data_IF_066135154246
#
_entry.id   IF_066135154246
#
_cell.length_a   1.000
_cell.length_b   1.000
_cell.length_c   1.000
_cell.angle_alpha   90.00
_cell.angle_beta   90.00
_cell.angle_gamma   90.00
#
_symmetry.space_group_name_H-M   'P 1'
#
loop_
_entity.id
_entity.type
_entity.pdbx_description
1 polymer ?
#
# COMPACT_ATOMS: atom_id res chain seq x y z
N UNK A 1 5.51 -19.72 -3.81
CA UNK A 1 4.51 -18.45 -4.06
C UNK A 1 2.84 -19.69 -4.39
N UNK A 2 1.88 -19.32 -3.36
CA UNK A 2 0.63 -19.39 -3.70
C UNK A 2 -0.48 -18.39 -4.54
N UNK A 3 -1.41 -18.62 -5.20
CA UNK A 3 -2.38 -17.85 -5.69
C UNK A 3 -3.45 -17.69 -4.42
N UNK A 4 -3.38 -16.04 -5.21
CA UNK A 4 -4.55 -15.85 -4.20
C UNK A 4 -5.38 -14.75 -4.23
N UNK A 5 -6.96 -14.77 -3.61
CA UNK A 5 -7.52 -13.41 -4.44
C UNK A 5 -7.34 -11.97 -3.73
N UNK A 6 -7.15 -11.05 -3.89
CA UNK A 6 -7.02 -9.60 -3.23
C UNK A 6 -8.60 -8.89 -3.05
N UNK A 7 -8.64 -8.50 -1.99
CA UNK A 7 -9.76 -7.70 -2.07
C UNK A 7 -9.35 -6.60 -1.58
N UNK A 8 -8.89 -5.57 -1.81
CA UNK A 8 -8.67 -3.94 -1.56
C UNK A 8 -9.97 -3.09 -1.39
N UNK A 9 -9.64 -2.88 -0.35
CA UNK A 9 -10.72 -1.72 0.36
C UNK A 9 -9.84 -0.43 0.26
N UNK A 10 -10.27 0.84 -0.22
CA UNK A 10 -9.26 2.00 0.54
C UNK A 10 -10.46 3.06 0.41
N UNK A 11 -9.99 3.76 1.80
CA UNK A 11 -10.83 4.81 1.91
C UNK A 11 -10.15 5.99 2.22
N UNK A 12 -10.34 7.18 1.11
CA UNK A 12 -9.63 8.21 0.91
C UNK A 12 -10.26 9.68 1.65
N UNK A 13 -9.42 10.55 2.43
CA UNK A 13 -9.99 11.77 2.78
C UNK A 13 -8.86 12.71 2.23
N UNK A 14 -9.66 13.84 1.98
CA UNK A 14 -9.44 14.94 1.19
C UNK A 14 -9.93 16.18 1.55
N UNK A 15 -9.58 16.90 2.27
CA UNK A 15 -10.08 18.22 3.20
C UNK A 15 -11.47 17.65 3.88
N UNK A 16 -12.39 17.97 3.21
CA UNK A 16 -13.98 17.39 3.94
C UNK A 16 -15.01 16.45 3.59
N UNK A 17 -14.12 15.77 2.12
CA UNK A 17 -14.61 14.74 1.09
C UNK A 17 -14.04 13.45 1.31
N UNK A 18 -15.02 12.73 1.40
CA UNK A 18 -14.24 11.40 1.74
C UNK A 18 -14.82 10.01 0.61
N UNK A 19 -13.86 9.50 -0.04
CA UNK A 19 -14.47 8.40 -0.84
C UNK A 19 -13.76 7.09 -0.75
N UNK A 20 -14.59 5.84 -1.18
CA UNK A 20 -14.22 4.62 -0.96
C UNK A 20 -14.02 4.19 -1.91
N UNK A 21 -13.29 3.28 -2.27
CA UNK A 21 -13.16 2.35 -3.61
C UNK A 21 -12.76 0.89 -3.14
N UNK A 22 -13.33 -0.13 -4.07
CA UNK A 22 -13.17 -1.25 -3.61
C UNK A 22 -12.47 -2.07 -5.10
N UNK A 23 -11.70 -3.06 -4.88
CA UNK A 23 -11.05 -3.51 -5.83
C UNK A 23 -10.98 -4.80 -5.74
N UNK A 24 -10.65 -5.72 -6.55
CA UNK A 24 -10.71 -7.01 -6.65
C UNK A 24 -9.80 -7.70 -7.79
N UNK A 25 -8.50 -8.36 -7.09
CA UNK A 25 -7.82 -8.68 -8.32
C UNK A 25 -7.04 -10.11 -7.82
N UNK A 26 -6.79 -11.11 -8.92
CA UNK A 26 -6.01 -12.00 -8.59
C UNK A 26 -4.50 -11.51 -8.03
N UNK A 27 -3.74 -12.25 -7.27
CA UNK A 27 -2.11 -11.93 -6.66
C UNK A 27 -1.75 -13.35 -6.39
N UNK A 28 -0.95 -13.03 -6.05
CA UNK A 28 0.10 -14.13 -5.50
C UNK A 28 1.08 -13.57 -4.12
N UNK A 29 1.00 -14.65 -3.12
CA UNK A 29 1.22 -14.64 -1.79
C UNK A 29 2.95 -15.46 -1.61
N UNK A 30 4.02 -14.99 -1.37
CA UNK A 30 4.82 -15.57 -0.52
C UNK A 30 5.42 -15.58 1.09
N UNK A 31 5.21 -16.63 1.41
CA UNK A 31 5.80 -16.28 2.79
C UNK A 31 7.09 -17.29 3.22
N UNK A 32 8.06 -16.49 3.54
CA UNK A 32 9.48 -17.15 3.94
C UNK A 32 10.42 -16.21 4.96
N UNK A 33 10.36 -16.76 6.00
CA UNK A 33 10.81 -16.04 7.49
C UNK A 33 10.55 -15.33 7.92
N UNK A 34 8.96 -15.66 8.47
CA UNK A 34 8.63 -14.07 8.98
C UNK A 34 8.54 -12.92 7.67
N UNK A 35 8.83 -13.02 6.33
CA UNK A 35 8.71 -11.76 5.28
C UNK A 35 7.55 -12.20 4.47
N UNK A 36 6.61 -11.44 4.34
CA UNK A 36 5.52 -11.89 3.30
C UNK A 36 5.71 -10.41 2.03
N UNK A 37 5.49 -11.42 1.04
CA UNK A 37 5.32 -10.56 -0.29
C UNK A 37 4.50 -11.20 -1.06
N UNK A 38 3.79 -9.78 -1.24
CA UNK A 38 2.05 -10.24 -2.25
C UNK A 38 2.41 -9.62 -3.40
N UNK A 39 2.02 -9.58 -4.28
CA UNK A 39 1.95 -9.15 -5.75
C UNK A 39 0.28 -9.51 -5.98
N UNK A 40 -0.09 -8.23 -6.99
CA UNK A 40 -1.44 -8.30 -8.20
C UNK A 40 -1.23 -7.11 -8.72
N UNK A 41 -2.05 -7.15 -9.85
CA UNK A 41 -2.07 -5.60 -10.67
C UNK A 41 -3.19 -5.12 -10.05
N UNK A 42 -3.11 -3.45 -10.33
CA UNK A 42 -4.69 -2.56 -10.33
C UNK A 42 -5.11 -2.96 -11.81
N UNK A 43 -6.24 -2.69 -12.32
CA UNK A 43 -6.62 -2.32 -13.29
C UNK A 43 -6.02 -3.31 -14.67
N UNK A 44 -5.73 -4.42 -13.89
CA UNK A 44 -5.03 -5.41 -14.68
C UNK A 44 -3.68 -4.92 -15.42
N UNK A 45 -3.21 -4.10 -15.27
CA UNK A 45 -2.09 -2.82 -15.98
C UNK A 45 -0.94 -2.80 -14.87
N UNK A 46 -1.13 -1.95 -13.88
CA UNK A 46 -0.22 -1.31 -12.90
C UNK A 46 -0.14 -2.48 -12.06
N UNK A 47 1.40 -2.78 -11.89
CA UNK A 47 1.62 -4.16 -11.19
C UNK A 47 2.20 -3.16 -9.19
N UNK A 48 1.30 -4.13 -8.50
CA UNK A 48 1.38 -3.82 -7.10
C UNK A 48 2.33 -4.81 -6.49
N UNK A 49 3.46 -4.37 -5.56
CA UNK A 49 4.51 -5.40 -4.94
C UNK A 49 4.67 -4.87 -3.21
N UNK A 50 4.12 -5.35 -2.68
CA UNK A 50 3.90 -5.29 -0.94
C UNK A 50 5.02 -6.62 -0.29
N UNK A 51 6.23 -5.94 0.05
CA UNK A 51 7.16 -6.47 1.43
C UNK A 51 6.76 -5.68 2.67
N UNK A 52 6.17 -7.30 3.23
CA UNK A 52 5.91 -6.88 4.73
C UNK A 52 6.84 -7.73 5.43
N UNK A 53 7.44 -7.00 6.81
CA UNK A 53 8.13 -7.60 7.72
C UNK A 53 7.34 -7.08 9.11
N UNK A 54 7.95 -7.65 10.18
CA UNK A 54 7.60 -7.09 11.80
C UNK A 54 6.64 -6.43 11.84
N UNK A 55 7.26 -5.04 11.66
CA UNK A 55 6.89 -3.68 12.01
C UNK A 55 7.02 -2.77 10.79
N UNK A 56 7.48 -3.01 9.51
CA UNK A 56 7.56 -2.45 7.88
C UNK A 56 7.24 -3.10 6.93
N UNK A 57 5.83 -2.18 6.59
CA UNK A 57 5.49 -2.35 5.35
C UNK A 57 5.72 -1.78 3.72
N UNK A 58 6.71 -2.04 2.94
CA UNK A 58 6.93 -1.45 2.01
C UNK A 58 5.92 -1.76 0.70
N UNK A 59 5.59 -0.64 -0.27
CA UNK A 59 5.03 -1.07 -0.87
C UNK A 59 5.57 -0.51 -2.54
N UNK A 60 5.90 -0.96 -3.42
CA UNK A 60 6.19 -0.75 -4.60
C UNK A 60 4.60 -1.07 -5.54
N UNK A 61 4.31 0.31 -6.36
CA UNK A 61 2.88 0.51 -7.19
C UNK A 61 4.13 1.53 -8.89
N UNK A 62 3.15 0.29 -9.97
CA UNK A 62 3.87 1.31 -11.44
C UNK A 62 4.37 0.83 -12.05
N UNK A 63 4.35 1.02 -13.45
CA UNK A 63 4.48 0.10 -15.04
C UNK A 63 6.34 0.76 -14.97
N UNK A 64 6.78 1.31 -15.01
CA UNK A 64 7.81 1.59 -15.56
C UNK A 64 8.90 2.20 -14.18
N UNK A 65 9.77 2.91 -14.98
CA UNK A 65 10.96 3.87 -14.38
C UNK A 65 10.26 5.19 -14.11
N UNK A 66 9.30 5.37 -14.84
CA UNK A 66 9.25 6.84 -14.76
C UNK A 66 7.76 7.18 -14.69
N UNK A 67 6.76 5.79 -13.93
CA UNK A 67 5.72 6.52 -13.53
C UNK A 67 5.59 4.68 -12.53
N UNK A 68 5.95 5.49 -11.70
CA UNK A 68 6.32 4.43 -9.84
C UNK A 68 5.74 5.06 -8.61
N UNK A 69 5.17 4.76 -7.47
CA UNK A 69 5.62 5.01 -6.22
C UNK A 69 6.12 4.02 -5.56
N UNK A 70 6.98 3.94 -4.37
CA UNK A 70 7.49 3.55 -3.62
C UNK A 70 7.38 3.95 -2.42
N UNK A 71 6.74 3.61 -1.42
CA UNK A 71 6.27 3.59 -0.42
C UNK A 71 6.79 2.99 0.77
N UNK A 72 6.95 3.27 2.18
CA UNK A 72 7.63 2.76 3.66
C UNK A 72 6.67 2.91 4.82
N UNK A 73 6.18 2.20 4.94
CA UNK A 73 5.88 2.09 6.22
C UNK A 73 5.79 1.66 7.56
N UNK A 74 6.31 2.70 8.99
CA UNK A 74 6.76 1.73 10.29
C UNK A 74 5.91 2.38 10.79
N UNK A 75 4.94 2.08 11.81
CA UNK A 75 4.22 2.99 12.65
C UNK A 75 4.81 3.97 13.62
N UNK A 76 3.89 5.31 13.75
CA UNK A 76 4.89 6.22 14.38
C UNK A 76 5.77 7.21 13.40
N UNK A 77 6.33 6.56 12.20
CA UNK A 77 7.53 7.23 12.26
C UNK A 77 6.99 8.08 10.56
N UNK A 78 7.89 9.07 10.29
CA UNK A 78 7.48 10.01 8.82
C UNK A 78 8.43 9.42 8.08
N UNK A 79 8.33 9.28 6.89
CA UNK A 79 9.29 8.55 5.61
C UNK A 79 8.67 8.83 4.19
N UNK A 80 10.05 9.65 3.89
CA UNK A 80 10.12 10.19 2.37
C UNK A 80 9.44 8.90 1.42
N UNK A 81 8.40 9.28 0.65
CA UNK A 81 8.14 8.62 -0.29
C UNK A 81 8.45 9.10 -1.95
N UNK A 82 8.99 7.94 -2.56
CA UNK A 82 9.50 8.50 -4.30
C UNK A 82 7.89 8.22 -4.95
N UNK A 83 7.54 9.30 -5.52
CA UNK A 83 6.64 9.33 -6.02
C UNK A 83 7.10 10.04 -7.42
N UNK A 84 7.17 9.08 -8.48
CA UNK A 84 7.43 9.54 -10.45
C UNK A 84 6.27 9.33 -10.94
N UNK A 85 6.18 10.53 -11.49
CA UNK A 85 5.05 10.87 -12.90
C UNK A 85 5.94 10.87 -13.70
N UNK A 86 5.58 10.66 -15.43
CA UNK A 86 6.12 11.11 -16.34
C UNK A 86 7.92 11.19 -16.13
N UNK A 87 8.15 10.65 -15.63
CA UNK A 87 9.90 11.03 -15.69
C UNK A 87 10.25 11.96 -14.17
N UNK A 88 9.39 12.60 -13.63
CA UNK A 88 9.37 13.68 -12.45
C UNK A 88 8.85 13.38 -10.96
N UNK A 89 9.78 13.29 -10.10
CA UNK A 89 9.67 12.56 -8.82
C UNK A 89 9.19 14.36 -8.28
N UNK A 90 8.16 14.33 -7.10
CA UNK A 90 7.18 14.67 -6.58
C UNK A 90 7.75 14.40 -4.92
N UNK A 91 8.13 15.54 -3.95
CA UNK A 91 8.47 15.20 -2.94
C UNK A 91 7.61 15.30 -1.74
N UNK A 92 7.14 13.70 -1.65
CA UNK A 92 6.01 13.65 -0.70
C UNK A 92 7.07 12.60 0.42
N UNK A 93 5.86 12.92 1.42
CA UNK A 93 6.05 11.88 3.06
C UNK A 93 5.31 11.62 3.02
N UNK A 94 4.84 10.43 4.24
CA UNK A 94 4.01 9.75 4.67
C UNK A 94 4.36 9.54 6.17
N UNK A 95 3.39 9.60 7.08
CA UNK A 95 3.20 9.73 8.81
C UNK A 95 2.32 8.20 8.58
N UNK A 96 3.11 7.25 9.03
CA UNK A 96 2.18 5.64 9.22
C UNK A 96 1.12 5.84 10.26
N UNK A 97 0.06 5.77 10.63
CA UNK A 97 -0.88 6.25 11.32
C UNK A 97 -1.21 4.44 12.48
N UNK A 98 -1.66 3.92 11.64
CA UNK A 98 -1.55 2.28 11.70
C UNK A 98 -0.69 1.28 10.40
N UNK A 99 -0.12 0.08 11.26
CA UNK A 99 0.41 -1.05 10.19
C UNK A 99 -0.26 -2.33 11.25
N UNK A 100 -1.39 -3.31 10.57
CA UNK A 100 -1.66 -4.39 11.75
C UNK A 100 -1.73 -5.59 10.46
N UNK A 101 -1.02 -6.48 10.93
CA UNK A 101 -1.51 -8.06 9.87
C UNK A 101 -1.91 -8.66 10.77
N UNK A 102 -2.86 -9.59 10.50
CA UNK A 102 -3.51 -10.57 11.18
C UNK A 102 -3.90 -11.49 10.39
N UNK A 103 -3.18 -13.30 10.73
CA UNK A 103 -3.94 -14.25 10.05
C UNK A 103 -4.51 -14.70 10.91
N UNK A 104 -5.85 -15.36 9.76
CA UNK A 104 -7.21 -15.81 10.12
C UNK A 104 -7.02 -17.50 9.30
N UNK A 105 -7.94 -18.23 10.26
CA UNK A 105 -7.95 -19.39 9.53
C UNK A 105 -8.06 -19.69 7.91
N UNK A 106 -8.47 -18.62 7.08
CA UNK A 106 -8.50 -19.10 6.17
C UNK A 106 -8.56 -17.60 5.01
N UNK A 107 -7.68 -16.45 5.68
CA UNK A 107 -7.42 -15.17 5.07
C UNK A 107 -6.55 -14.67 5.95
N UNK A 108 -6.04 -14.03 5.21
CA UNK A 108 -5.47 -12.77 5.98
C UNK A 108 -5.47 -11.44 5.66
N UNK A 109 -5.19 -10.62 7.14
CA UNK A 109 -5.33 -9.40 6.82
C UNK A 109 -4.21 -7.86 7.38
N UNK A 110 -4.53 -7.28 6.01
CA UNK A 110 -3.67 -6.30 6.01
C UNK A 110 -4.29 -4.97 6.54
N UNK A 111 -3.90 -3.93 7.56
CA UNK A 111 -4.97 -2.47 7.71
C UNK A 111 -3.18 -1.76 7.53
N UNK A 112 -4.04 -0.85 7.04
CA UNK A 112 -2.56 0.30 6.89
C UNK A 112 -3.62 1.85 7.05
N UNK A 113 -2.96 2.83 8.17
CA UNK A 113 -3.85 3.96 7.72
C UNK A 113 -2.56 4.92 7.74
N UNK A 114 -2.37 5.84 6.78
CA UNK A 114 -0.96 6.73 6.97
C UNK A 114 -1.61 8.04 6.57
N UNK A 115 -1.09 9.02 6.67
CA UNK A 115 -1.26 10.53 6.29
C UNK A 115 -0.41 10.82 5.51
N UNK A 116 -0.60 11.21 3.68
CA UNK A 116 0.01 11.72 3.08
C UNK A 116 0.56 13.47 3.03
N UNK A 117 1.79 13.47 2.74
CA UNK A 117 2.23 14.87 2.81
C UNK A 117 2.85 15.43 1.40
N UNK A 118 2.79 16.83 0.97
CA UNK A 118 3.90 17.55 -0.25
C UNK A 118 3.82 18.50 0.89
N UNK A 119 5.67 18.43 1.10
CA UNK A 119 6.33 19.60 1.83
C UNK A 119 5.72 19.66 3.52
N UNK A 120 4.61 20.39 3.73
CA UNK A 120 3.98 20.76 5.04
C UNK A 120 2.96 20.76 4.71
N UNK A 121 2.41 20.38 3.73
CA UNK A 121 0.58 20.08 3.21
C UNK A 121 -0.11 18.92 3.52
N UNK A 122 -1.06 18.74 4.09
CA UNK A 122 -1.60 17.46 4.13
C UNK A 122 -2.45 17.37 2.69
N UNK A 123 -2.09 16.15 2.04
CA UNK A 123 -2.50 16.02 0.74
C UNK A 123 -3.95 15.10 0.81
N UNK A 124 -3.74 14.01 1.89
CA UNK A 124 -4.63 12.79 2.18
C UNK A 124 -4.56 12.35 2.94
N UNK A 125 -5.46 12.03 4.28
CA UNK A 125 -5.46 10.77 4.81
C UNK A 125 -5.90 9.57 3.88
N UNK A 126 -5.32 8.15 4.69
CA UNK A 126 -5.90 6.77 3.38
C UNK A 126 -5.71 6.21 4.59
N UNK A 127 -6.70 5.04 4.64
CA UNK A 127 -7.52 3.68 5.32
C UNK A 127 -7.59 2.66 4.79
N UNK A 128 -6.30 1.81 4.34
CA UNK A 128 -6.23 0.72 3.45
C UNK A 128 -6.44 -0.53 4.14
N UNK A 129 -7.59 -1.35 3.74
CA UNK A 129 -7.54 -2.29 3.92
C UNK A 129 -7.58 -3.69 2.68
N UNK A 130 -6.76 -5.25 3.12
CA UNK A 130 -6.27 -5.81 2.34
C UNK A 130 -6.78 -6.96 2.71
N UNK A 131 -7.66 -8.01 2.06
CA UNK A 131 -7.59 -9.08 2.36
C UNK A 131 -7.76 -10.12 1.41
N UNK A 132 -6.69 -11.02 1.78
CA UNK A 132 -5.95 -12.07 0.86
C UNK A 132 -6.77 -13.47 0.97
N UNK A 133 -7.08 -14.16 0.22
CA UNK A 133 -8.26 -15.54 0.55
C UNK A 133 -7.50 -16.55 -0.32
#
# INVERSE_FOLDING_TARGET
MAAIRINLTSKITQDDETETFTKVAPGQLEENNGVIRVSYKEDDTIPVKMLLKEDELIIRRGVDSSNYSLMKFVPGEKANCRYVVEGRQMDMTSVTNLLEYEEQASSHQLRLEYDLFNGLYLISNYAITLIFT
#
